data_IF_342666596894
#
_entry.id   IF_342666596894
#
_cell.length_a   1.000
_cell.length_b   1.000
_cell.length_c   1.000
_cell.angle_alpha   90.00
_cell.angle_beta   90.00
_cell.angle_gamma   90.00
#
_symmetry.space_group_name_H-M   'P 1'
#
loop_
_entity.id
_entity.type
_entity.pdbx_description
1 polymer ?
#
# COMPACT_ATOMS: atom_id res chain seq x y z
N UNK A 1 43.76 38.99 22.09
CA UNK A 1 44.05 38.28 23.15
C UNK A 1 43.11 36.72 23.44
N UNK A 2 41.97 37.08 23.31
CA UNK A 2 40.79 35.96 23.19
C UNK A 2 40.43 35.77 21.98
N UNK A 3 40.08 37.09 20.79
CA UNK A 3 40.38 36.56 19.72
C UNK A 3 41.58 35.71 18.55
N UNK A 4 42.56 36.06 19.15
CA UNK A 4 43.63 35.23 18.38
C UNK A 4 43.35 33.66 18.71
N UNK A 5 43.31 33.45 20.06
CA UNK A 5 42.69 31.99 20.63
C UNK A 5 41.41 31.50 19.63
N UNK A 6 40.52 32.31 19.60
CA UNK A 6 39.35 31.81 18.79
C UNK A 6 39.65 31.58 17.20
N UNK A 7 40.27 32.39 16.48
CA UNK A 7 40.74 32.00 15.18
C UNK A 7 41.62 30.90 15.51
N UNK A 8 42.60 30.58 15.79
CA UNK A 8 43.55 29.59 16.21
C UNK A 8 42.87 28.54 16.51
N UNK A 9 41.78 28.13 17.05
CA UNK A 9 40.96 26.92 17.42
C UNK A 9 40.42 26.66 16.21
N UNK A 10 39.41 27.98 15.11
CA UNK A 10 39.05 27.76 14.27
C UNK A 10 39.56 27.03 13.07
N UNK A 11 40.68 27.61 13.17
CA UNK A 11 41.90 27.11 12.03
C UNK A 11 42.33 25.29 12.54
N UNK A 12 42.53 25.29 13.60
CA UNK A 12 42.56 23.76 14.22
C UNK A 12 41.36 22.72 13.91
N UNK A 13 40.38 23.56 14.31
CA UNK A 13 38.97 22.80 14.11
C UNK A 13 38.84 22.33 12.29
N UNK A 14 39.21 23.34 11.61
CA UNK A 14 38.75 23.06 9.92
C UNK A 14 40.36 21.79 9.92
N UNK A 15 41.08 21.85 10.11
CA UNK A 15 42.49 20.94 9.70
C UNK A 15 41.56 19.43 10.14
N UNK A 16 41.12 19.65 11.58
CA UNK A 16 40.60 18.64 11.95
C UNK A 16 39.82 17.59 11.57
N UNK A 17 38.79 18.60 11.05
CA UNK A 17 37.49 17.82 9.84
C UNK A 17 37.94 17.28 8.55
N UNK A 18 39.29 17.91 7.92
CA UNK A 18 39.78 17.78 6.66
C UNK A 18 40.24 16.51 7.20
N UNK A 19 41.18 16.31 7.91
CA UNK A 19 41.70 14.78 8.60
C UNK A 19 40.93 13.88 8.22
N UNK A 20 39.99 14.15 9.62
CA UNK A 20 38.74 13.30 9.80
C UNK A 20 37.57 12.76 8.21
N UNK A 21 37.71 13.55 7.29
CA UNK A 21 37.60 13.21 6.08
C UNK A 21 38.40 12.13 5.34
N UNK A 22 39.46 12.25 5.52
CA UNK A 22 40.26 11.92 4.85
C UNK A 22 40.42 9.69 5.64
N UNK A 23 40.53 9.71 7.11
CA UNK A 23 40.22 9.14 7.98
C UNK A 23 39.02 8.53 7.22
N UNK A 24 37.90 8.88 7.45
CA UNK A 24 36.50 8.23 6.72
C UNK A 24 36.44 7.57 5.43
N UNK A 25 37.22 8.16 4.75
CA UNK A 25 37.20 7.78 2.99
C UNK A 25 38.69 6.25 3.31
N UNK A 26 39.50 5.99 3.76
CA UNK A 26 40.09 5.43 3.99
C UNK A 26 39.97 4.48 4.89
N UNK A 27 38.92 3.92 5.61
CA UNK A 27 38.07 3.13 6.35
C UNK A 27 37.11 2.72 5.37
N UNK A 28 36.39 3.59 4.79
CA UNK A 28 35.18 3.32 3.92
C UNK A 28 35.95 2.08 2.96
N UNK A 29 37.21 2.11 1.94
CA UNK A 29 37.81 1.54 1.84
C UNK A 29 38.77 -0.01 2.28
N UNK A 30 38.93 0.25 3.10
CA UNK A 30 39.38 -1.21 4.25
C UNK A 30 37.79 -1.81 4.61
N UNK A 31 37.10 -1.51 4.54
CA UNK A 31 36.05 -1.92 5.26
C UNK A 31 34.99 -2.90 3.93
N UNK A 32 35.70 -2.47 2.63
CA UNK A 32 35.59 -2.62 1.52
C UNK A 32 35.43 -4.20 1.16
N UNK A 33 34.29 -5.01 1.51
CA UNK A 33 34.46 -6.52 1.01
C UNK A 33 35.06 -6.33 -0.23
N UNK A 34 36.68 -6.59 -0.71
CA UNK A 34 36.97 -7.20 -1.98
C UNK A 34 37.00 -8.67 -2.45
N UNK A 35 36.36 -9.05 -1.55
CA UNK A 35 36.32 -11.03 -1.62
C UNK A 35 35.53 -11.70 -2.57
N UNK A 36 36.09 -12.01 -3.45
CA UNK A 36 35.44 -12.78 -4.97
C UNK A 36 34.31 -13.65 -4.83
N UNK A 37 34.62 -14.43 -3.79
CA UNK A 37 33.36 -15.37 -3.42
C UNK A 37 32.17 -14.27 -3.10
N UNK A 38 32.31 -13.14 -2.41
CA UNK A 38 31.11 -12.36 -1.74
C UNK A 38 30.57 -11.88 -3.08
N UNK A 39 31.17 -10.79 -3.67
CA UNK A 39 30.92 -10.07 -4.90
C UNK A 39 30.45 -11.39 -6.26
N UNK A 40 30.60 -12.78 -6.29
CA UNK A 40 30.21 -13.96 -7.13
C UNK A 40 28.29 -14.42 -6.35
N UNK A 41 28.49 -14.05 -4.92
CA UNK A 41 26.91 -14.36 -4.59
C UNK A 41 26.18 -13.45 -4.53
N UNK A 42 27.17 -12.16 -4.60
CA UNK A 42 25.44 -10.60 -4.79
C UNK A 42 25.15 -11.02 -6.26
N UNK A 43 25.85 -11.14 -7.00
CA UNK A 43 25.73 -11.58 -8.55
C UNK A 43 24.61 -12.47 -8.56
N UNK A 44 24.89 -13.50 -7.79
CA UNK A 44 24.16 -14.34 -7.89
C UNK A 44 22.58 -14.20 -7.57
N UNK A 45 22.47 -13.84 -6.19
CA UNK A 45 21.40 -13.38 -5.58
C UNK A 45 20.67 -12.72 -6.52
N UNK A 46 21.25 -11.66 -7.03
CA UNK A 46 20.52 -10.32 -8.04
C UNK A 46 20.00 -11.27 -9.36
N UNK A 47 20.46 -12.26 -10.11
CA UNK A 47 19.99 -12.91 -10.67
C UNK A 47 18.68 -13.61 -10.78
N UNK A 48 19.20 -14.39 -9.45
CA UNK A 48 17.79 -15.56 -8.69
C UNK A 48 16.45 -14.43 -8.86
N UNK A 49 17.08 -13.49 -8.21
CA UNK A 49 15.67 -12.30 -7.93
C UNK A 49 15.11 -11.88 -9.58
N UNK A 50 15.95 -11.57 -10.14
CA UNK A 50 15.54 -11.44 -11.50
C UNK A 50 14.66 -12.73 -11.80
N UNK A 51 15.14 -13.82 -11.78
CA UNK A 51 14.10 -15.23 -12.26
C UNK A 51 13.30 -15.37 -11.60
N UNK A 52 13.03 -15.04 -10.20
CA UNK A 52 11.95 -15.23 -9.30
C UNK A 52 10.80 -13.92 -9.96
N UNK A 53 11.33 -13.06 -10.46
CA UNK A 53 10.35 -11.89 -11.07
C UNK A 53 9.69 -11.98 -11.83
N UNK A 54 10.63 -12.80 -13.32
CA UNK A 54 10.27 -13.01 -14.50
C UNK A 54 9.38 -14.41 -14.29
N UNK A 55 8.97 -15.43 -13.31
CA UNK A 55 8.69 -16.63 -12.85
C UNK A 55 7.06 -16.26 -12.56
N UNK A 56 7.32 -15.20 -11.55
CA UNK A 56 5.84 -14.40 -11.04
C UNK A 56 5.01 -13.48 -12.32
N UNK A 57 5.57 -12.83 -13.19
CA UNK A 57 5.03 -12.47 -14.44
C UNK A 57 4.77 -13.11 -15.39
N UNK A 58 5.37 -14.60 -15.59
CA UNK A 58 4.66 -15.54 -16.40
C UNK A 58 3.22 -16.26 -15.80
N UNK A 59 3.67 -16.74 -14.48
CA UNK A 59 2.38 -17.57 -14.16
C UNK A 59 1.15 -16.08 -14.09
N UNK A 60 1.50 -15.46 -13.49
CA UNK A 60 0.62 -14.21 -13.48
C UNK A 60 -0.13 -14.48 -14.97
N UNK A 61 0.79 -14.18 -16.26
CA UNK A 61 0.51 -14.21 -17.56
C UNK A 61 -0.67 -15.51 -17.84
N UNK A 62 -0.22 -16.94 -17.37
CA UNK A 62 -1.01 -17.57 -17.48
C UNK A 62 -2.17 -18.00 -16.48
N UNK A 63 -2.09 -17.09 -15.89
CA UNK A 63 -3.52 -17.35 -15.26
C UNK A 63 -4.23 -16.53 -15.09
N UNK A 64 -4.05 -15.55 -16.17
CA UNK A 64 -4.77 -14.31 -16.28
C UNK A 64 -5.37 -15.22 -17.97
N UNK A 65 -4.71 -16.42 -18.82
CA UNK A 65 -5.02 -16.78 -19.70
C UNK A 65 -5.98 -18.28 -19.08
N UNK A 66 -6.00 -18.36 -18.20
CA UNK A 66 -6.90 -19.58 -17.86
C UNK A 66 -8.50 -19.35 -17.77
N UNK A 67 -9.02 -19.88 -18.40
CA UNK A 67 -10.33 -20.00 -18.20
C UNK A 67 -11.05 -20.32 -17.37
N UNK A 68 -11.46 -20.95 -16.26
CA UNK A 68 -11.51 -20.71 -15.02
C UNK A 68 -11.22 -19.54 -13.95
N UNK A 69 -10.21 -19.04 -14.13
CA UNK A 69 -9.93 -17.58 -13.91
C UNK A 69 -10.47 -16.61 -14.24
N UNK A 70 -10.55 -16.69 -16.03
CA UNK A 70 -11.47 -15.59 -16.33
C UNK A 70 -13.07 -15.93 -16.04
N UNK A 71 -13.73 -16.79 -16.12
CA UNK A 71 -14.91 -17.20 -15.61
C UNK A 71 -14.88 -16.77 -14.30
N UNK A 72 -14.51 -16.95 -13.03
CA UNK A 72 -14.27 -16.25 -12.26
C UNK A 72 -14.39 -14.63 -11.76
N UNK A 73 -13.25 -14.33 -13.03
CA UNK A 73 -13.17 -12.76 -13.18
C UNK A 73 -14.62 -12.37 -13.80
N UNK A 74 -15.27 -12.56 -14.26
CA UNK A 74 -16.40 -12.26 -15.08
C UNK A 74 -17.71 -11.94 -13.96
N UNK A 75 -17.57 -13.35 -13.15
CA UNK A 75 -18.59 -13.47 -12.63
C UNK A 75 -18.64 -12.58 -11.50
N UNK A 76 -17.39 -12.22 -11.03
CA UNK A 76 -17.33 -11.21 -10.01
C UNK A 76 -17.49 -9.91 -10.26
N UNK A 77 -17.31 -9.34 -11.86
CA UNK A 77 -17.63 -8.03 -12.27
C UNK A 77 -19.01 -8.05 -12.26
N UNK A 78 -19.97 -9.26 -12.85
CA UNK A 78 -21.46 -9.23 -12.84
C UNK A 78 -21.89 -9.21 -11.88
N UNK A 79 -21.38 -9.61 -10.41
CA UNK A 79 -22.21 -9.45 -9.20
C UNK A 79 -21.63 -8.38 -8.78
N UNK A 80 -20.69 -7.29 -8.84
CA UNK A 80 -20.26 -5.78 -8.80
C UNK A 80 -21.07 -4.97 -9.28
N UNK A 81 -21.80 -5.36 -10.29
CA UNK A 81 -22.75 -4.75 -11.09
C UNK A 81 -23.93 -5.24 -10.63
N UNK A 82 -24.35 -6.24 -10.74
CA UNK A 82 -26.00 -6.58 -9.62
C UNK A 82 -25.83 -6.09 -8.43
N UNK A 83 -24.68 -6.04 -7.50
CA UNK A 83 -24.96 -4.94 -6.01
C UNK A 83 -25.41 -3.90 -6.18
N UNK A 84 -23.85 -3.10 -7.36
CA UNK A 84 -24.32 -1.28 -7.62
C UNK A 84 -25.84 -0.84 -7.79
N UNK A 85 -26.96 -1.87 -8.76
CA UNK A 85 -28.32 -1.90 -9.27
C UNK A 85 -28.74 -1.68 -7.75
N UNK A 86 -28.63 -2.82 -7.34
CA UNK A 86 -29.53 -3.44 -6.62
C UNK A 86 -29.47 -2.01 -4.78
N UNK A 87 -28.05 -1.43 -5.52
CA UNK A 87 -27.74 -0.17 -4.05
C UNK A 87 -28.33 1.16 -4.77
N UNK A 88 -28.83 1.37 -5.95
CA UNK A 88 -28.96 2.37 -6.95
C UNK A 88 -30.62 2.07 -6.48
N UNK A 89 -31.28 1.01 -6.72
CA UNK A 89 -32.52 0.97 -6.41
C UNK A 89 -32.69 1.52 -4.81
N UNK A 90 -32.41 0.96 -3.86
CA UNK A 90 -32.59 1.22 -2.48
C UNK A 90 -31.98 2.71 -2.16
N UNK A 91 -31.19 3.73 -2.71
CA UNK A 91 -31.57 4.90 -2.66
C UNK A 91 -32.64 5.49 -2.99
N UNK A 92 -32.98 4.47 -4.25
CA UNK A 92 -34.32 5.58 -4.98
C UNK A 92 -35.85 5.43 -4.15
N UNK A 93 -35.44 4.39 -3.31
CA UNK A 93 -36.78 3.75 -2.45
C UNK A 93 -36.79 4.52 -1.18
N UNK A 94 -35.36 4.93 -0.82
CA UNK A 94 -35.33 5.59 0.53
C UNK A 94 -35.53 7.05 -0.04
N UNK A 95 -35.17 7.70 -0.83
CA UNK A 95 -35.79 8.89 -1.36
C UNK A 95 -37.53 9.10 -1.32
N UNK A 96 -37.81 8.54 -1.19
CA UNK A 96 -39.54 8.08 -1.47
C UNK A 96 -40.03 8.14 0.09
N UNK A 97 -39.07 7.58 1.19
CA UNK A 97 -39.38 7.61 2.12
C UNK A 97 -39.59 9.03 2.90
N UNK A 98 -40.63 9.29 4.57
CA UNK A 98 -41.02 10.42 4.92
C UNK A 98 -39.64 10.66 5.70
N UNK A 99 -39.19 12.23 6.43
CA UNK A 99 -37.59 11.99 6.52
C UNK A 99 -38.23 12.39 7.92
N UNK A 100 -37.96 10.89 8.25
CA UNK A 100 -38.27 10.48 9.58
C UNK A 100 -37.45 9.35 9.86
N UNK A 101 -36.53 8.97 11.34
CA UNK A 101 -35.52 8.20 11.33
C UNK A 101 -36.42 6.70 11.45
N UNK A 102 -35.69 5.87 10.46
CA UNK A 102 -36.12 5.02 10.44
C UNK A 102 -35.31 3.66 10.59
N UNK A 103 -35.90 2.43 11.73
CA UNK A 103 -34.63 1.63 11.94
C UNK A 103 -35.83 -0.32 11.68
N UNK A 104 -35.08 -0.73 10.75
CA UNK A 104 -35.23 -2.44 10.45
C UNK A 104 -34.22 -3.26 10.61
N UNK A 105 -34.91 -4.30 11.12
CA UNK A 105 -33.39 -5.71 11.45
C UNK A 105 -33.86 -6.90 10.43
N UNK A 106 -33.02 -7.39 9.41
CA UNK A 106 -33.34 -8.18 8.73
C UNK A 106 -32.78 -9.43 8.99
N UNK A 107 -33.40 -10.86 9.23
CA UNK A 107 -32.26 -12.14 9.16
C UNK A 107 -32.30 -12.40 7.82
N UNK A 108 -30.60 -13.19 8.04
CA UNK A 108 -30.16 -13.39 6.77
C UNK A 108 -29.43 -15.00 7.30
N UNK A 109 -29.47 -15.53 6.32
CA UNK A 109 -28.40 -16.65 6.49
C UNK A 109 -27.04 -16.22 7.20
N UNK A 110 -26.39 -15.21 7.13
CA UNK A 110 -25.17 -14.90 7.07
C UNK A 110 -24.78 -14.10 8.91
N UNK A 111 -26.36 -14.01 9.17
CA UNK A 111 -26.36 -13.41 10.35
C UNK A 111 -28.07 -12.06 10.05
N UNK A 112 -27.68 -11.25 11.39
CA UNK A 112 -28.50 -9.90 11.43
C UNK A 112 -27.81 -8.89 10.78
N UNK A 113 -28.60 -8.03 9.68
CA UNK A 113 -28.44 -6.81 9.20
C UNK A 113 -29.40 -5.90 9.70
N UNK A 114 -28.39 -4.68 10.14
CA UNK A 114 -29.03 -3.13 10.66
C UNK A 114 -29.14 -2.78 9.62
N UNK A 115 -30.59 -1.94 9.28
CA UNK A 115 -30.66 -0.66 8.57
C UNK A 115 -30.98 0.12 9.16
N UNK A 116 -30.69 1.24 9.56
CA UNK A 116 -31.05 2.84 10.15
C UNK A 116 -30.51 3.97 8.85
N UNK A 117 -31.81 3.79 9.01
CA UNK A 117 -31.86 5.40 7.48
C UNK A 117 -32.20 7.03 8.08
N UNK A 118 -31.33 7.73 8.34
CA UNK A 118 -31.44 9.10 8.52
C UNK A 118 -31.89 9.79 7.71
N UNK A 119 -32.46 11.22 8.60
CA UNK A 119 -32.90 12.30 7.73
C UNK A 119 -31.91 13.53 6.55
N UNK A 120 -30.80 12.91 6.61
CA UNK A 120 -29.42 12.88 5.91
C UNK A 120 -28.97 11.81 5.34
N UNK A 121 -28.93 11.64 3.35
CA UNK A 121 -28.69 10.49 3.33
C UNK A 121 -27.34 9.80 3.78
N UNK A 122 -27.10 8.87 4.43
CA UNK A 122 -26.33 7.62 5.26
C UNK A 122 -26.58 6.58 5.10
N UNK A 123 -26.73 5.87 3.98
CA UNK A 123 -27.02 4.63 4.18
C UNK A 123 -25.78 3.52 5.10
N UNK A 124 -25.70 3.15 5.90
CA UNK A 124 -25.07 1.94 6.98
C UNK A 124 -24.54 0.80 6.57
N UNK A 125 -24.06 -0.13 5.89
CA UNK A 125 -24.21 -1.43 5.61
C UNK A 125 -23.26 -1.80 7.13
N UNK A 126 -23.70 -2.74 7.81
CA UNK A 126 -22.75 -3.50 8.75
C UNK A 126 -21.92 -2.74 9.54
N UNK A 127 -22.31 -1.27 10.03
CA UNK A 127 -21.33 -0.39 10.44
C UNK A 127 -20.69 0.49 9.95
N UNK A 128 -20.54 0.79 8.16
CA UNK A 128 -19.33 0.96 7.45
C UNK A 128 -20.57 1.95 6.53
N UNK A 129 -19.53 3.43 7.03
CA UNK A 129 -20.84 4.04 5.38
C UNK A 129 -20.08 4.24 4.52
N UNK A 130 -21.09 3.61 3.36
CA UNK A 130 -20.91 4.00 2.18
C UNK A 130 -20.98 5.60 1.65
N UNK A 131 -20.00 5.98 1.49
CA UNK A 131 -19.54 7.57 0.58
C UNK A 131 -20.50 7.49 -0.73
N UNK A 132 -21.44 8.11 -1.44
CA UNK A 132 -21.73 8.19 -2.54
C UNK A 132 -20.47 8.64 -3.14
N UNK A 133 -19.85 7.67 -4.20
CA UNK A 133 -19.10 8.58 -5.00
C UNK A 133 -19.73 8.97 -6.08
N UNK A 134 -19.57 10.39 -6.16
CA UNK A 134 -19.55 11.77 -7.53
C UNK A 134 -19.60 10.55 -9.00
#
# INVERSE_FOLDING_TARGET
>A
MNEDKIILTLQKLSKIKEELKEVKKELKQEEKITDEEYETMKKTAKELHGQLKDFEENWKRELLNDEAYQKLRELKIQKEEEVAEEIAKLYQLVEKLPPKMWETKIETEEGQIRLQIQPEMKVYLNGKEEKRRA
#
